data_IF_770981239292
#
_entry.id   IF_770981239292
#
_cell.length_a   1.000
_cell.length_b   1.000
_cell.length_c   1.000
_cell.angle_alpha   90.00
_cell.angle_beta   90.00
_cell.angle_gamma   90.00
#
_symmetry.space_group_name_H-M   'P 1'
#
loop_
_entity.id
_entity.type
_entity.pdbx_description
1 polymer ?
#
# COMPACT_ATOMS: atom_id res chain seq x y z
N UNK A 1 -7.45 34.48 -61.77
CA UNK A 1 -8.52 33.58 -60.93
C UNK A 1 -8.59 32.60 -61.22
N UNK A 2 -7.94 31.59 -60.47
CA UNK A 2 -7.86 30.27 -59.93
C UNK A 2 -9.30 29.71 -59.45
N UNK A 3 -10.01 29.18 -59.91
CA UNK A 3 -11.37 28.40 -59.42
C UNK A 3 -11.56 26.89 -58.94
N UNK A 4 -11.52 26.44 -57.80
CA UNK A 4 -12.31 25.92 -57.35
C UNK A 4 -11.46 23.95 -57.75
N UNK A 5 -10.67 23.51 -57.63
CA UNK A 5 -10.47 22.10 -57.26
C UNK A 5 -10.24 21.46 -55.53
N UNK A 6 -11.17 21.27 -54.76
CA UNK A 6 -11.08 20.77 -53.50
C UNK A 6 -12.07 19.22 -53.62
N UNK A 7 -11.78 19.01 -52.83
CA UNK A 7 -12.66 18.00 -52.08
C UNK A 7 -12.51 16.61 -53.11
N UNK A 8 -11.70 15.81 -53.29
CA UNK A 8 -11.69 14.33 -52.95
C UNK A 8 -11.12 14.18 -52.48
N UNK A 9 -10.86 13.14 -51.41
CA UNK A 9 -10.25 12.73 -50.97
C UNK A 9 -10.76 12.33 -49.15
N UNK A 10 -11.52 11.50 -48.38
CA UNK A 10 -11.23 10.81 -47.49
C UNK A 10 -12.39 10.12 -46.78
N UNK A 11 -12.37 8.54 -47.06
CA UNK A 11 -12.80 7.41 -46.13
C UNK A 11 -14.43 7.84 -45.87
N UNK A 12 -15.43 6.83 -46.44
CA UNK A 12 -16.38 6.05 -46.34
C UNK A 12 -15.86 4.48 -46.47
N UNK A 13 -16.00 3.68 -45.20
CA UNK A 13 -16.69 2.87 -44.85
C UNK A 13 -17.71 2.28 -43.62
N UNK A 14 -18.87 3.34 -43.18
CA UNK A 14 -19.54 2.93 -42.37
C UNK A 14 -20.68 1.70 -43.30
N UNK A 15 -20.03 -0.07 -42.67
CA UNK A 15 -21.03 -0.68 -42.63
C UNK A 15 -20.41 -2.07 -42.42
N UNK A 16 -20.54 -2.12 -41.18
CA UNK A 16 -21.29 -4.18 -40.66
C UNK A 16 -19.93 -4.59 -40.34
N UNK A 17 -19.66 -5.12 -39.07
CA UNK A 17 -20.95 -5.92 -38.53
C UNK A 17 -21.18 -6.17 -37.13
N UNK A 18 -22.70 -5.68 -37.22
CA UNK A 18 -23.17 -6.44 -35.72
C UNK A 18 -23.78 -7.77 -35.52
N UNK A 19 -22.96 -8.36 -36.41
CA UNK A 19 -23.18 -10.14 -36.93
C UNK A 19 -22.79 -11.30 -35.68
N UNK A 20 -21.77 -10.32 -35.00
CA UNK A 20 -20.69 -11.72 -34.50
C UNK A 20 -21.68 -11.84 -32.99
N UNK A 21 -22.29 -11.08 -32.12
CA UNK A 21 -23.19 -11.47 -30.82
C UNK A 21 -24.10 -12.23 -30.87
N UNK A 22 -25.09 -12.42 -32.10
CA UNK A 22 -26.09 -13.49 -32.04
C UNK A 22 -25.33 -15.19 -31.97
N UNK A 23 -23.64 -15.61 -32.02
CA UNK A 23 -23.83 -16.64 -32.39
C UNK A 23 -22.93 -17.10 -31.07
N UNK A 24 -22.41 -16.54 -30.18
CA UNK A 24 -21.93 -17.13 -28.90
C UNK A 24 -23.05 -17.30 -27.60
N UNK A 25 -24.87 -17.45 -27.90
CA UNK A 25 -25.68 -17.50 -27.25
C UNK A 25 -26.11 -18.74 -27.39
N UNK A 26 -26.24 -18.90 -28.60
CA UNK A 26 -26.68 -20.50 -29.51
C UNK A 26 -25.98 -21.82 -28.72
N UNK A 27 -24.46 -21.29 -28.79
CA UNK A 27 -24.05 -22.71 -28.47
C UNK A 27 -23.67 -23.13 -27.00
N UNK A 28 -24.39 -22.46 -25.96
CA UNK A 28 -24.34 -22.89 -24.60
C UNK A 28 -25.16 -23.52 -24.24
N UNK A 29 -26.68 -23.91 -24.99
CA UNK A 29 -27.52 -24.50 -24.67
C UNK A 29 -28.07 -25.77 -24.74
N UNK A 30 -26.87 -26.64 -25.20
CA UNK A 30 -26.95 -28.39 -25.28
C UNK A 30 -26.51 -29.07 -25.35
N UNK A 31 -25.73 -29.04 -23.57
CA UNK A 31 -25.23 -30.27 -23.14
C UNK A 31 -25.59 -30.01 -21.22
N UNK A 32 -25.77 -30.73 -20.49
CA UNK A 32 -26.13 -31.82 -20.95
C UNK A 32 -27.13 -32.11 -19.61
N UNK A 33 -28.56 -33.60 -19.72
CA UNK A 33 -28.86 -33.95 -18.91
C UNK A 33 -28.00 -35.18 -19.47
N UNK A 34 -27.42 -35.50 -18.00
CA UNK A 34 -27.58 -36.65 -17.45
C UNK A 34 -26.57 -37.35 -16.12
N UNK A 35 -27.86 -37.69 -14.88
CA UNK A 35 -27.22 -38.03 -13.59
C UNK A 35 -25.88 -38.91 -13.80
N UNK A 36 -25.42 -38.98 -12.99
CA UNK A 36 -24.12 -39.92 -12.59
C UNK A 36 -24.21 -39.56 -10.59
N UNK A 37 -24.23 -40.10 -9.65
CA UNK A 37 -24.27 -40.62 -8.40
C UNK A 37 -22.68 -40.30 -8.04
N UNK A 38 -22.12 -39.34 -7.41
CA UNK A 38 -20.87 -39.27 -6.76
C UNK A 38 -21.22 -38.98 -4.99
N UNK A 39 -20.57 -39.61 -4.71
CA UNK A 39 -20.99 -39.66 -3.35
C UNK A 39 -20.67 -38.33 -2.42
N UNK A 40 -21.15 -38.05 -1.39
CA UNK A 40 -21.06 -37.14 -0.53
C UNK A 40 -20.11 -37.53 0.64
N UNK A 41 -18.58 -36.96 0.39
CA UNK A 41 -17.70 -37.07 1.13
C UNK A 41 -17.67 -35.89 2.52
N UNK A 42 -18.43 -36.06 3.64
CA UNK A 42 -18.59 -35.40 4.44
C UNK A 42 -17.30 -34.90 4.87
N UNK A 43 -16.32 -33.83 4.92
CA UNK A 43 -15.30 -33.94 4.67
C UNK A 43 -15.54 -32.77 6.68
N UNK A 44 -14.81 -32.89 7.82
CA UNK A 44 -14.65 -32.17 8.92
C UNK A 44 -15.10 -30.80 8.88
N UNK A 45 -16.34 -30.45 9.77
CA UNK A 45 -16.01 -29.07 9.55
C UNK A 45 -14.69 -28.06 10.83
N UNK A 46 -13.94 -27.66 10.42
CA UNK A 46 -12.33 -27.30 10.88
C UNK A 46 -12.89 -26.22 11.49
N UNK A 47 -12.99 -25.94 12.91
CA UNK A 47 -13.14 -25.02 13.54
C UNK A 47 -12.34 -23.73 12.97
N UNK A 48 -12.66 -22.54 12.33
CA UNK A 48 -11.83 -21.32 12.05
C UNK A 48 -11.14 -20.94 13.29
N UNK A 49 -9.61 -21.17 13.37
CA UNK A 49 -8.84 -20.46 14.31
C UNK A 49 -8.43 -19.03 13.62
N UNK A 50 -8.91 -17.68 14.89
CA UNK A 50 -7.56 -17.17 15.00
C UNK A 50 -6.85 -16.55 13.45
N UNK A 51 -7.20 -15.49 13.00
CA UNK A 51 -6.64 -14.79 11.70
C UNK A 51 -5.49 -14.77 12.44
N UNK A 52 -3.80 -15.13 11.47
CA UNK A 52 -2.44 -14.56 11.59
C UNK A 52 -2.28 -14.00 11.23
N UNK A 53 -1.62 -12.80 12.24
CA UNK A 53 -0.43 -11.18 12.06
C UNK A 53 -0.21 -11.17 10.49
N UNK A 54 -0.23 -11.99 9.74
CA UNK A 54 0.42 -12.22 8.44
C UNK A 54 -1.07 -11.49 7.06
N UNK A 55 -1.84 -11.77 7.75
CA UNK A 55 -3.35 -11.48 6.66
C UNK A 55 -3.36 -9.80 7.01
N UNK A 56 -3.12 -9.18 8.54
CA UNK A 56 -2.73 -7.83 8.33
C UNK A 56 -2.11 -6.57 7.47
N UNK A 57 -1.22 -7.09 7.34
CA UNK A 57 0.00 -6.86 6.24
C UNK A 57 -0.41 -6.42 5.03
N UNK A 58 -1.20 -7.19 4.18
CA UNK A 58 -2.06 -6.84 3.32
C UNK A 58 -3.63 -5.92 2.99
N UNK A 59 -4.00 -5.19 4.55
CA UNK A 59 -5.19 -4.77 4.27
C UNK A 59 -4.90 -3.03 3.82
N UNK A 60 -5.05 -3.09 2.87
CA UNK A 60 -5.96 -1.69 1.84
C UNK A 60 -6.60 -1.14 2.79
N UNK A 61 -5.87 0.39 3.23
CA UNK A 61 -6.50 1.74 4.52
C UNK A 61 -7.32 2.58 3.75
N UNK A 62 -6.73 2.91 2.58
CA UNK A 62 -6.62 3.99 1.20
C UNK A 62 -6.48 3.24 0.16
N UNK A 63 -6.96 4.12 -0.55
CA UNK A 63 -6.48 3.95 -2.22
C UNK A 63 -7.20 5.74 -2.66
N UNK A 64 -6.58 6.19 -3.31
CA UNK A 64 -6.75 7.37 -4.18
C UNK A 64 -5.91 7.65 -4.75
N UNK A 65 -6.30 7.73 -6.24
CA UNK A 65 -6.34 8.47 -7.72
C UNK A 65 -6.11 9.95 -7.45
N UNK A 66 -4.86 10.42 -7.83
CA UNK A 66 -4.39 11.81 -8.00
C UNK A 66 -4.62 12.00 -9.11
N UNK A 67 -5.88 11.78 -10.69
CA UNK A 67 -5.95 12.17 -11.66
C UNK A 67 -4.71 12.77 -12.39
N UNK A 68 -3.36 12.02 -11.68
CA UNK A 68 -2.20 12.84 -12.75
C UNK A 68 -1.67 11.91 -12.67
N UNK A 69 -2.38 10.67 -13.27
CA UNK A 69 -1.40 9.37 -13.71
C UNK A 69 -0.77 8.21 -12.11
N UNK A 70 -1.22 9.14 -11.32
CA UNK A 70 -0.64 7.94 -9.86
C UNK A 70 -1.61 8.14 -9.28
N UNK A 71 -1.51 7.07 -8.63
CA UNK A 71 -2.42 6.43 -7.11
C UNK A 71 -1.24 6.19 -5.94
N UNK A 72 -2.15 6.62 -5.04
CA UNK A 72 -1.59 6.08 -3.63
C UNK A 72 -2.08 5.08 -2.80
N UNK A 73 -1.79 4.33 -2.14
CA UNK A 73 -2.23 3.37 -1.33
C UNK A 73 -1.47 3.01 -0.19
N UNK A 74 -2.29 2.74 0.65
CA UNK A 74 -1.62 3.15 2.43
C UNK A 74 -2.19 1.82 2.87
N UNK A 75 -1.07 1.19 3.57
CA UNK A 75 -1.18 -0.19 4.48
C UNK A 75 -0.86 -0.04 5.49
N UNK A 76 -0.73 -1.10 6.32
CA UNK A 76 -0.26 -0.99 7.83
C UNK A 76 1.20 -0.67 8.38
N UNK A 77 1.95 -1.00 7.42
CA UNK A 77 3.20 -1.23 7.25
C UNK A 77 4.05 0.04 6.39
N UNK A 78 3.42 -0.11 4.79
CA UNK A 78 3.80 0.98 3.91
C UNK A 78 2.88 1.68 3.26
N UNK A 79 3.42 2.95 2.56
CA UNK A 79 2.53 3.24 1.25
C UNK A 79 3.04 2.92 -0.02
N UNK A 80 2.69 2.78 -1.22
CA UNK A 80 2.78 2.53 -2.60
C UNK A 80 2.27 3.53 -2.99
N UNK A 81 2.85 4.35 -4.46
CA UNK A 81 2.77 5.60 -5.31
C UNK A 81 2.67 4.35 -6.35
N UNK A 82 1.88 4.08 -7.13
CA UNK A 82 1.91 3.44 -8.76
C UNK A 82 1.59 4.36 -9.55
N UNK A 83 2.15 4.20 -10.69
CA UNK A 83 2.29 5.01 -11.94
C UNK A 83 0.82 4.47 -12.84
N UNK A 84 -0.40 4.78 -12.67
CA UNK A 84 -0.98 4.30 -13.46
C UNK A 84 -0.56 3.96 -15.38
N UNK A 85 -0.67 3.13 -15.76
CA UNK A 85 -0.55 2.78 -16.97
C UNK A 85 -1.78 3.03 -17.84
N UNK A 86 -1.41 3.90 -18.96
CA UNK A 86 -2.50 4.22 -19.94
C UNK A 86 -2.31 5.49 -20.48
N UNK A 87 -3.57 5.58 -21.28
CA UNK A 87 -3.19 6.90 -22.34
C UNK A 87 -3.10 7.86 -21.65
N UNK A 88 -3.75 8.15 -20.19
CA UNK A 88 -3.32 9.44 -19.85
C UNK A 88 -2.11 10.10 -19.00
N UNK A 89 -1.67 8.43 -18.61
CA UNK A 89 0.12 9.00 -18.25
C UNK A 89 0.96 9.18 -19.43
N UNK A 90 0.83 8.87 -20.27
CA UNK A 90 1.60 8.84 -21.93
C UNK A 90 1.15 10.14 -21.96
N UNK A 91 0.49 10.98 -22.01
CA UNK A 91 0.08 12.28 -22.21
C UNK A 91 0.64 13.74 -20.94
N UNK A 92 0.84 12.98 -19.92
CA UNK A 92 1.46 13.60 -18.66
C UNK A 92 2.99 13.50 -18.51
N UNK A 93 3.43 12.94 -19.42
CA UNK A 93 5.32 12.43 -19.23
C UNK A 93 5.61 11.49 -18.18
N UNK A 94 4.82 10.85 -17.64
CA UNK A 94 4.79 9.99 -17.15
C UNK A 94 5.67 8.52 -17.19
N UNK A 95 5.78 8.32 -19.01
CA UNK A 95 6.92 7.59 -19.55
C UNK A 95 5.68 6.02 -19.35
N UNK A 96 5.67 5.45 -20.51
CA UNK A 96 5.72 3.99 -20.95
C UNK A 96 5.82 2.68 -19.63
N UNK A 97 6.77 2.87 -18.60
CA UNK A 97 7.33 1.91 -17.66
C UNK A 97 6.08 2.29 -16.66
N UNK A 98 5.34 1.10 -16.10
CA UNK A 98 4.73 1.07 -15.05
C UNK A 98 6.01 0.41 -13.74
N UNK A 99 5.80 1.30 -12.89
CA UNK A 99 6.45 1.49 -11.70
C UNK A 99 5.49 1.80 -10.17
N UNK A 100 6.06 0.60 -9.55
CA UNK A 100 5.18 0.77 -8.18
C UNK A 100 6.97 0.89 -7.47
N UNK A 101 6.17 2.24 -6.50
CA UNK A 101 6.93 2.50 -5.50
C UNK A 101 6.63 2.34 -4.45
N UNK A 102 7.37 1.72 -3.66
CA UNK A 102 7.05 1.16 -1.87
C UNK A 102 7.87 1.83 -0.51
N UNK A 103 7.12 2.75 0.30
CA UNK A 103 7.57 3.09 0.95
C UNK A 103 7.02 2.54 2.41
N UNK A 104 8.26 1.82 3.22
CA UNK A 104 8.40 1.68 4.75
C UNK A 104 7.88 3.06 5.98
N UNK A 105 6.86 2.81 6.36
CA UNK A 105 6.80 3.64 7.23
C UNK A 105 8.33 3.80 8.07
N UNK A 106 9.15 2.73 8.69
CA UNK A 106 10.31 2.44 8.81
C UNK A 106 11.27 3.32 8.48
N UNK A 107 11.36 3.63 7.00
CA UNK A 107 12.36 4.05 6.23
C UNK A 107 12.19 5.54 5.87
N UNK A 108 10.88 6.21 5.83
CA UNK A 108 10.53 7.32 5.50
C UNK A 108 11.22 8.20 7.19
N UNK A 109 11.93 9.12 6.84
CA UNK A 109 12.45 10.57 7.65
C UNK A 109 11.47 11.71 7.84
N UNK A 110 11.23 11.62 6.52
CA UNK A 110 9.62 12.77 6.37
C UNK A 110 8.44 13.02 5.38
N UNK A 111 7.33 13.65 5.84
CA UNK A 111 6.55 13.42 4.87
C UNK A 111 6.09 14.85 4.86
N UNK A 112 6.50 15.35 3.46
CA UNK A 112 6.45 17.03 3.08
C UNK A 112 4.73 16.84 2.18
N UNK A 113 3.81 17.95 2.59
CA UNK A 113 2.24 17.92 1.98
C UNK A 113 2.21 19.49 1.87
N UNK A 114 1.39 19.37 0.56
CA UNK A 114 0.60 20.74 0.55
C UNK A 114 -0.85 19.93 -0.26
N UNK A 115 -2.14 20.77 0.60
CA UNK A 115 -2.85 20.35 0.47
C UNK A 115 -3.83 20.97 -1.14
N UNK A 116 -4.36 20.37 -2.16
CA UNK A 116 -5.33 21.30 -3.04
C UNK A 116 -5.53 22.47 -3.18
N UNK A 117 -5.34 23.43 -3.41
CA UNK A 117 -5.49 24.80 -3.63
C UNK A 117 -6.19 25.24 -5.05
N UNK A 118 -5.49 26.81 -5.22
CA UNK A 118 -5.39 27.18 -6.96
C UNK A 118 -4.43 26.34 -8.02
N UNK A 119 -3.69 25.63 -6.75
CA UNK A 119 -2.54 24.83 -7.58
C UNK A 119 -2.79 23.67 -7.12
N UNK A 120 -1.83 22.40 -8.00
CA UNK A 120 -2.06 20.82 -7.75
C UNK A 120 -1.12 20.85 -6.15
N UNK A 121 -1.80 19.83 -5.65
CA UNK A 121 -1.25 19.46 -4.33
C UNK A 121 -0.42 18.07 -4.02
N UNK A 122 0.00 18.02 -3.22
CA UNK A 122 1.49 16.69 -3.84
C UNK A 122 1.71 16.01 -1.88
N UNK A 123 1.70 15.14 -1.53
CA UNK A 123 2.79 14.44 -0.94
C UNK A 123 3.96 13.88 -1.30
N UNK A 124 5.31 13.89 -0.40
CA UNK A 124 6.03 13.59 -1.09
C UNK A 124 7.15 12.73 0.55
N UNK A 125 7.63 11.80 0.17
CA UNK A 125 8.24 10.82 1.01
C UNK A 125 9.71 11.45 0.88
N UNK A 126 10.51 11.80 2.30
CA UNK A 126 12.04 11.49 1.83
C UNK A 126 12.42 10.37 2.89
N UNK A 127 13.70 9.70 2.19
CA UNK A 127 14.10 8.53 3.08
C UNK A 127 15.83 9.14 2.74
N UNK A 128 16.63 8.32 3.53
CA UNK A 128 18.00 8.15 3.28
C UNK A 128 18.56 7.82 2.02
N UNK A 129 18.97 8.97 1.20
CA UNK A 129 19.55 8.46 -0.10
C UNK A 129 18.54 9.32 -1.26
N UNK A 130 17.85 9.54 -0.97
CA UNK A 130 16.46 9.69 -1.63
C UNK A 130 16.80 11.62 -2.52
N UNK A 131 16.99 11.09 -3.58
CA UNK A 131 16.97 12.60 -4.72
C UNK A 131 16.14 13.33 -4.79
N UNK A 132 16.29 14.66 -4.33
CA UNK A 132 15.23 15.61 -4.25
C UNK A 132 15.25 16.17 -5.65
N UNK A 133 14.80 15.65 -6.64
CA UNK A 133 13.64 16.36 -7.96
C UNK A 133 13.03 16.94 -7.53
N UNK A 134 12.49 17.64 -8.54
CA UNK A 134 11.35 18.52 -8.78
C UNK A 134 10.12 17.81 -8.54
N UNK A 135 9.37 18.37 -7.41
CA UNK A 135 8.46 17.92 -6.53
C UNK A 135 6.88 17.30 -7.44
N UNK A 136 6.79 18.03 -8.75
CA UNK A 136 5.84 17.55 -9.58
C UNK A 136 6.62 16.19 -10.86
N UNK A 137 7.38 15.73 -10.52
CA UNK A 137 8.11 14.90 -12.11
C UNK A 137 8.88 13.56 -10.52
N UNK A 138 8.77 13.61 -9.59
CA UNK A 138 9.88 12.63 -8.70
C UNK A 138 8.67 11.75 -8.30
N UNK A 139 9.12 10.27 -8.67
CA UNK A 139 8.78 9.46 -8.38
C UNK A 139 8.23 9.06 -6.83
N UNK A 140 8.93 10.00 -5.82
CA UNK A 140 8.59 9.93 -4.62
C UNK A 140 7.63 10.85 -4.00
N UNK A 141 7.04 11.40 -4.87
CA UNK A 141 5.76 12.42 -5.05
C UNK A 141 4.22 12.27 -5.65
N UNK A 142 3.50 11.73 -4.18
CA UNK A 142 1.94 11.64 -5.12
C UNK A 142 1.42 12.61 -5.24
N UNK A 143 0.81 13.32 -6.87
CA UNK A 143 0.58 14.25 -6.59
C UNK A 143 -0.83 14.48 -7.54
N UNK A 144 -1.18 14.76 -6.61
CA UNK A 144 -3.16 15.25 -6.90
C UNK A 144 -3.29 16.72 -7.39
N UNK A 145 -4.89 16.43 -8.31
CA UNK A 145 -5.20 17.93 -8.67
C UNK A 145 -6.61 17.50 -9.56
N UNK A 146 -7.62 18.37 -9.22
CA UNK A 146 -8.80 18.19 -9.55
C UNK A 146 -9.37 19.70 -10.45
N UNK A 147 -10.08 19.73 -11.40
CA UNK A 147 -11.02 21.18 -11.28
C UNK A 147 -11.55 21.46 -10.44
N UNK A 148 -11.60 22.32 -9.73
CA UNK A 148 -12.10 23.73 -9.14
C UNK A 148 -13.57 23.32 -9.51
N UNK A 149 -14.64 22.90 -7.88
CA UNK A 149 -15.71 23.04 -8.03
C UNK A 149 -16.29 21.89 -8.16
N UNK A 150 -15.46 20.70 -8.94
CA UNK A 150 -15.91 19.16 -8.81
C UNK A 150 -15.95 18.14 -7.58
N UNK A 151 -16.51 17.60 -7.71
CA UNK A 151 -16.85 16.74 -6.22
C UNK A 151 -15.55 16.03 -5.99
N UNK A 152 -14.50 15.49 -7.39
CA UNK A 152 -13.12 14.91 -6.90
C UNK A 152 -12.57 16.06 -6.71
N UNK A 153 -12.72 16.77 -6.78
CA UNK A 153 -11.81 18.52 -5.96
C UNK A 153 -12.22 18.71 -4.58
N UNK A 154 -13.84 18.57 -4.31
CA UNK A 154 -13.71 18.80 -2.91
C UNK A 154 -13.59 17.31 -1.88
N UNK A 155 -13.67 16.05 -2.58
CA UNK A 155 -13.18 15.03 -2.03
C UNK A 155 -11.77 14.91 -1.53
N UNK A 156 -11.20 15.18 -3.03
CA UNK A 156 -9.65 15.26 -2.75
C UNK A 156 -8.94 16.32 -1.66
N UNK A 157 -9.56 17.44 -1.47
CA UNK A 157 -9.53 19.05 -0.75
C UNK A 157 -9.80 18.58 0.84
N UNK A 158 -10.34 17.78 1.33
CA UNK A 158 -11.11 17.13 2.38
C UNK A 158 -10.31 15.85 3.34
N UNK A 159 -9.83 15.37 2.19
CA UNK A 159 -9.56 13.56 2.28
C UNK A 159 -8.18 13.54 2.95
N UNK A 160 -7.44 14.24 1.69
CA UNK A 160 -5.78 14.37 1.81
C UNK A 160 -5.11 15.15 2.96
N UNK A 161 -5.12 15.66 3.38
CA UNK A 161 -4.80 16.28 5.02
C UNK A 161 -4.95 15.42 6.27
N UNK A 162 -6.09 14.60 6.45
CA UNK A 162 -6.56 13.27 7.21
C UNK A 162 -5.60 12.48 6.80
N UNK A 163 -5.34 11.51 5.60
CA UNK A 163 -4.76 10.82 5.35
C UNK A 163 -3.49 10.95 5.49
N UNK A 164 -2.99 12.24 5.31
CA UNK A 164 -1.20 12.40 5.50
C UNK A 164 -0.93 12.62 6.82
N UNK A 165 -2.27 13.07 7.73
CA UNK A 165 -2.08 13.05 9.41
C UNK A 165 -1.63 11.71 9.86
N UNK A 166 -2.58 11.10 9.25
CA UNK A 166 -2.43 9.01 9.62
C UNK A 166 -1.24 9.08 8.78
N UNK A 167 -0.91 8.82 7.97
CA UNK A 167 0.49 8.39 7.35
C UNK A 167 1.88 8.73 8.16
N UNK A 168 1.98 10.33 8.74
CA UNK A 168 3.21 10.83 9.64
C UNK A 168 2.82 10.30 10.87
N UNK A 169 1.46 10.27 11.83
CA UNK A 169 1.29 9.27 12.48
C UNK A 169 1.52 7.78 12.77
N UNK A 170 1.84 7.02 11.64
CA UNK A 170 2.70 5.72 11.37
C UNK A 170 3.97 5.37 11.21
N UNK A 171 4.02 6.75 10.38
CA UNK A 171 5.48 7.10 10.37
C UNK A 171 6.88 7.33 11.77
N UNK A 172 5.62 7.63 12.72
CA UNK A 172 6.33 8.22 13.99
C UNK A 172 6.49 7.01 14.97
N UNK A 173 5.19 6.49 14.92
CA UNK A 173 4.92 5.09 15.34
C UNK A 173 6.45 3.97 14.74
N UNK A 174 6.26 4.39 13.71
CA UNK A 174 7.43 2.92 13.02
C UNK A 174 8.92 3.07 13.99
N UNK A 175 9.18 4.45 13.68
CA UNK A 175 10.44 5.06 14.55
C UNK A 175 10.95 4.77 15.84
N UNK A 176 9.13 5.16 16.12
CA UNK A 176 9.39 4.68 17.77
C UNK A 176 9.30 3.45 18.46
N UNK A 177 9.30 2.28 17.34
CA UNK A 177 9.32 0.95 17.51
C UNK A 177 10.63 0.97 17.72
N UNK A 178 11.49 1.13 16.39
CA UNK A 178 12.94 1.04 16.43
C UNK A 178 13.73 1.52 17.11
N UNK A 179 13.22 2.74 17.92
CA UNK A 179 14.07 3.34 18.57
C UNK A 179 13.25 2.48 20.17
N UNK A 180 12.34 1.45 20.32
CA UNK A 180 11.92 1.04 21.30
C UNK A 180 12.77 0.13 21.74
N UNK A 181 13.70 0.41 22.56
CA UNK A 181 14.12 -0.93 23.78
C UNK A 181 12.93 -2.04 23.85
N UNK A 182 13.04 -3.10 23.13
CA UNK A 182 12.57 -4.26 23.00
C UNK A 182 12.71 -4.30 25.04
N UNK A 183 11.83 -4.14 25.51
CA UNK A 183 11.59 -4.87 27.21
C UNK A 183 11.18 -6.09 26.31
N UNK A 184 12.10 -6.57 25.85
CA UNK A 184 12.15 -8.10 26.01
C UNK A 184 12.03 -8.43 27.55
N UNK A 185 10.72 -8.81 27.68
CA UNK A 185 10.29 -9.21 29.47
C UNK A 185 11.30 -10.49 29.47
N UNK A 186 12.57 -10.50 30.23
CA UNK A 186 13.73 -11.31 29.95
C UNK A 186 13.01 -12.40 30.69
N UNK A 187 13.13 -13.84 30.16
CA UNK A 187 12.34 -14.77 31.38
C UNK A 187 13.26 -14.62 32.29
N UNK A 188 12.80 -15.71 33.45
CA UNK A 188 13.24 -15.57 34.45
C UNK A 188 14.83 -16.19 34.40
N UNK A 189 14.80 -17.11 33.46
CA UNK A 189 16.04 -17.83 33.27
C UNK A 189 17.06 -17.06 32.36
N UNK A 190 16.83 -15.81 31.36
CA UNK A 190 17.57 -14.71 31.38
C UNK A 190 18.35 -14.09 32.11
N UNK A 191 17.59 -13.67 32.96
CA UNK A 191 17.82 -12.67 34.29
C UNK A 191 18.62 -13.32 35.17
N UNK A 192 17.93 -14.92 35.41
CA UNK A 192 19.18 -15.45 36.05
C UNK A 192 20.75 -16.00 35.80
N UNK A 193 20.95 -16.17 34.04
CA UNK A 193 22.04 -16.14 33.35
C UNK A 193 22.81 -14.73 33.66
N UNK A 194 22.50 -13.74 33.67
CA UNK A 194 22.99 -12.41 33.81
C UNK A 194 23.83 -12.59 35.27
N UNK A 195 22.76 -12.38 36.29
CA UNK A 195 22.98 -12.54 37.74
C UNK A 195 24.63 -13.74 38.03
N UNK A 196 24.23 -14.86 36.77
CA UNK A 196 25.47 -15.70 36.95
C UNK A 196 26.38 -14.92 36.71
N UNK A 197 26.56 -14.31 35.46
CA UNK A 197 27.74 -13.96 34.95
C UNK A 197 28.54 -13.03 36.06
N UNK A 198 27.36 -12.09 36.78
CA UNK A 198 27.61 -11.06 38.09
C UNK A 198 28.43 -11.84 38.86
N UNK A 199 27.85 -12.75 39.26
CA UNK A 199 28.44 -13.88 40.20
C UNK A 199 30.26 -13.95 39.71
N UNK A 200 30.34 -14.84 38.79
CA UNK A 200 31.19 -15.51 38.14
C UNK A 200 32.58 -14.43 38.16
N UNK A 201 31.91 -12.77 37.55
CA UNK A 201 32.93 -11.63 37.91
C UNK A 201 33.53 -11.11 38.76
N UNK A 202 32.64 -11.98 40.17
CA UNK A 202 33.27 -11.19 41.41
C UNK A 202 32.59 -10.18 41.21
N UNK A 203 31.62 -9.56 40.82
CA UNK A 203 30.85 -8.30 40.59
C UNK A 203 29.67 -8.51 42.33
N UNK A 204 29.31 -9.58 42.09
CA UNK A 204 28.53 -9.85 43.30
C UNK A 204 28.16 -10.96 44.18
N UNK A 205 28.41 -11.02 45.61
CA UNK A 205 28.30 -12.11 46.52
C UNK A 205 27.28 -13.04 46.11
N UNK A 206 27.61 -14.68 46.41
CA UNK A 206 26.61 -15.69 46.57
C UNK A 206 25.20 -15.80 47.02
N UNK A 207 25.29 -15.25 48.58
CA UNK A 207 24.42 -14.30 49.09
C UNK A 207 23.48 -13.38 48.10
N UNK A 208 23.60 -12.77 47.44
CA UNK A 208 23.29 -11.75 46.92
C UNK A 208 22.67 -12.02 45.78
N UNK A 209 23.28 -12.86 44.83
CA UNK A 209 22.76 -13.85 43.68
C UNK A 209 21.59 -14.93 44.33
N UNK A 210 21.68 -15.33 45.34
CA UNK A 210 20.68 -16.76 46.15
C UNK A 210 19.52 -15.66 46.14
N UNK A 211 19.83 -14.44 46.72
CA UNK A 211 18.15 -13.65 46.98
C UNK A 211 17.27 -13.21 45.97
N UNK A 212 18.58 -13.24 44.53
CA UNK A 212 17.97 -12.17 43.44
C UNK A 212 17.40 -13.23 42.71
N UNK A 213 18.04 -14.47 42.71
CA UNK A 213 16.88 -15.87 42.23
C UNK A 213 16.07 -16.24 42.78
N UNK A 214 15.40 -16.24 43.90
CA UNK A 214 14.27 -16.41 44.79
C UNK A 214 14.23 -15.33 44.34
N UNK A 215 13.65 -13.97 44.53
CA UNK A 215 12.86 -13.13 43.78
C UNK A 215 12.57 -13.42 42.27
N UNK A 216 12.98 -14.06 41.95
CA UNK A 216 13.04 -14.14 40.15
C UNK A 216 12.18 -15.45 39.79
N UNK A 217 12.43 -16.20 40.64
CA UNK A 217 11.61 -17.53 41.00
C UNK A 217 10.28 -17.66 41.57
N UNK A 218 10.03 -16.43 42.44
CA UNK A 218 8.80 -16.60 43.02
C UNK A 218 8.47 -17.28 44.35
N UNK A 219 9.75 -17.74 44.95
CA UNK A 219 10.31 -18.94 46.14
C UNK A 219 10.11 -17.88 47.51
#
# INVERSE_FOLDING_TARGET
>A
MATLISLISFFIPFLIPLIVISIVIITNRSNSSNQSQLDEEILPETQYSNGTEAEKEEELIYAIDGNMGKTLKVYHDRCIISITSGLKAAFWGAGALNGDKEFYYSDITSVQFKNLGHTTGYLQFEYPGAHSGNNFNSENSFIFSATIGTEKYKKLKEEMPRICDDIRKRVNEAKNAKTGTTVVASSPADELKKYKDLLDSGVITREEFDTKKKQLLGL
#
